data_IF_159486030229
#
_entry.id   IF_159486030229
#
_cell.length_a   1.000
_cell.length_b   1.000
_cell.length_c   1.000
_cell.angle_alpha   90.00
_cell.angle_beta   90.00
_cell.angle_gamma   90.00
#
_symmetry.space_group_name_H-M   'P 1'
#
loop_
_entity.id
_entity.type
_entity.pdbx_description
1 polymer ?
#
# COMPACT_ATOMS: atom_id res chain seq x y z
N UNK A 1 23.53 -25.19 -25.90
CA UNK A 1 23.71 -24.17 -24.95
C UNK A 1 22.36 -23.94 -24.45
N UNK A 2 22.19 -24.58 -23.23
CA UNK A 2 20.70 -23.96 -22.52
C UNK A 2 21.33 -22.56 -22.43
N UNK A 3 19.68 -21.67 -22.70
CA UNK A 3 19.85 -20.54 -21.94
C UNK A 3 19.30 -20.28 -20.72
N UNK A 4 20.24 -19.57 -20.13
CA UNK A 4 20.00 -19.67 -18.39
C UNK A 4 18.53 -18.82 -18.23
N UNK A 5 17.80 -19.68 -17.90
CA UNK A 5 16.08 -18.78 -17.71
C UNK A 5 16.07 -17.80 -16.42
N UNK A 6 16.80 -17.33 -15.82
CA UNK A 6 17.54 -16.81 -15.15
C UNK A 6 17.52 -15.27 -15.38
N UNK A 7 18.20 -14.83 -16.82
CA UNK A 7 18.02 -13.37 -17.12
C UNK A 7 17.05 -12.60 -17.87
N UNK A 8 16.60 -11.99 -16.63
CA UNK A 8 15.88 -10.95 -16.95
C UNK A 8 16.04 -9.33 -17.50
N UNK A 9 17.29 -9.45 -17.57
CA UNK A 9 17.98 -7.78 -18.14
C UNK A 9 17.50 -7.30 -19.19
N UNK A 10 17.60 -7.94 -20.08
CA UNK A 10 16.34 -7.79 -21.61
C UNK A 10 14.96 -7.75 -21.54
N UNK A 11 14.09 -7.80 -20.68
CA UNK A 11 12.80 -7.62 -20.79
C UNK A 11 12.28 -6.28 -20.48
N UNK A 12 11.94 -5.52 -21.36
CA UNK A 12 11.02 -4.29 -21.23
C UNK A 12 9.89 -4.46 -20.90
N UNK A 13 9.64 -3.70 -19.86
CA UNK A 13 8.14 -4.35 -18.93
C UNK A 13 7.07 -3.62 -20.09
N UNK A 14 6.17 -4.55 -21.07
CA UNK A 14 4.93 -4.48 -21.65
C UNK A 14 4.19 -3.23 -21.22
N UNK A 15 3.63 -2.25 -22.03
CA UNK A 15 2.95 -1.11 -21.43
C UNK A 15 1.91 -1.58 -20.32
N UNK A 16 1.36 -3.11 -20.27
CA UNK A 16 0.70 -3.31 -19.09
C UNK A 16 0.75 -3.41 -17.94
N UNK A 17 1.82 -3.42 -17.39
CA UNK A 17 2.99 -3.16 -16.45
C UNK A 17 3.46 -1.85 -15.75
N UNK A 18 2.86 -0.79 -16.77
CA UNK A 18 4.00 0.64 -16.15
C UNK A 18 2.70 1.51 -15.59
N UNK A 19 1.42 0.53 -14.91
CA UNK A 19 0.66 1.59 -14.02
C UNK A 19 1.11 2.15 -12.95
N UNK A 20 1.26 3.04 -12.26
CA UNK A 20 2.29 3.79 -10.66
C UNK A 20 1.24 3.53 -10.19
N UNK A 21 0.99 2.49 -9.61
CA UNK A 21 0.38 2.26 -8.54
C UNK A 21 0.95 2.58 -7.16
N UNK A 22 0.49 2.54 -5.82
CA UNK A 22 1.51 2.44 -4.81
C UNK A 22 0.08 1.62 -3.97
N UNK A 23 1.14 0.14 -3.18
CA UNK A 23 0.35 -0.86 -2.50
C UNK A 23 0.79 -0.73 -1.11
N UNK A 24 0.51 -0.96 0.22
CA UNK A 24 1.09 -1.06 1.38
C UNK A 24 0.05 -1.50 2.41
N UNK A 25 0.47 -1.21 3.45
CA UNK A 25 -0.33 -1.23 4.66
C UNK A 25 -0.17 -0.33 6.06
N UNK A 26 -1.01 -0.29 6.61
CA UNK A 26 -1.37 0.72 7.35
C UNK A 26 -1.12 -0.47 8.94
N UNK A 27 -0.44 -0.61 9.83
CA UNK A 27 -0.28 -1.70 10.96
C UNK A 27 -0.66 -1.05 12.68
N UNK A 28 -1.72 -1.96 13.00
CA UNK A 28 -1.95 -1.63 14.10
C UNK A 28 -1.67 -2.40 15.13
N UNK A 29 -1.52 -2.33 16.62
CA UNK A 29 -1.77 -2.86 17.72
C UNK A 29 -3.19 -3.72 17.75
N UNK A 30 -3.03 -5.21 18.44
CA UNK A 30 -4.39 -5.49 18.49
C UNK A 30 -4.90 -4.88 19.37
N UNK A 31 -5.01 -3.67 20.15
CA UNK A 31 -5.53 -3.12 21.10
C UNK A 31 -6.89 -2.23 20.25
N UNK A 32 -6.21 -1.75 18.87
CA UNK A 32 -7.52 -1.48 18.39
C UNK A 32 -8.43 -2.36 17.89
N UNK A 33 -9.82 -2.27 17.94
CA UNK A 33 -10.86 -2.72 17.68
C UNK A 33 -11.08 -2.92 16.16
N UNK A 34 -11.56 -3.93 15.59
CA UNK A 34 -11.77 -4.88 14.24
C UNK A 34 -12.65 -3.20 13.45
N UNK A 35 -13.81 -2.91 14.71
CA UNK A 35 -14.91 -1.82 14.07
C UNK A 35 -14.25 -0.45 13.77
N UNK A 36 -13.48 0.05 14.98
CA UNK A 36 -12.37 1.25 14.15
C UNK A 36 -11.82 1.10 12.65
N UNK A 37 -10.73 -0.06 13.03
CA UNK A 37 -10.43 -0.26 11.41
C UNK A 37 -10.93 -0.03 10.51
N UNK A 38 -12.63 -0.93 10.74
CA UNK A 38 -13.56 -0.58 9.69
C UNK A 38 -13.94 0.24 9.21
N UNK A 39 -14.14 1.52 10.19
CA UNK A 39 -14.27 2.86 9.93
C UNK A 39 -13.17 3.74 9.18
N UNK A 40 -11.95 3.41 9.68
CA UNK A 40 -10.43 4.20 9.00
C UNK A 40 -10.72 3.22 7.20
N UNK A 41 -11.17 1.90 7.26
CA UNK A 41 -10.86 1.56 6.05
C UNK A 41 -11.99 2.41 4.85
N UNK A 42 -13.32 2.51 5.82
CA UNK A 42 -14.58 3.13 5.36
C UNK A 42 -14.27 4.75 4.74
N UNK A 43 -13.61 5.39 5.41
CA UNK A 43 -13.26 6.89 5.27
C UNK A 43 -12.55 6.58 4.05
N UNK A 44 -11.08 5.96 4.25
CA UNK A 44 -10.67 5.29 2.56
C UNK A 44 -11.17 5.45 1.71
N UNK A 45 -12.19 4.58 1.50
CA UNK A 45 -12.47 4.46 0.36
C UNK A 45 -13.45 5.45 -0.06
N UNK A 46 -13.82 6.48 0.20
CA UNK A 46 -14.41 7.44 -0.05
C UNK A 46 -13.76 8.22 -1.15
N UNK A 47 -12.19 8.30 -1.10
CA UNK A 47 -11.26 8.51 -1.60
C UNK A 47 -11.31 7.19 -2.72
N UNK A 48 -11.40 8.13 -4.54
CA UNK A 48 -11.80 7.11 -5.47
C UNK A 48 -10.41 6.27 -6.26
N UNK A 49 -9.38 7.41 -5.63
CA UNK A 49 -7.95 6.43 -6.11
C UNK A 49 -7.69 5.29 -5.01
N UNK A 50 -8.52 5.02 -4.19
CA UNK A 50 -8.43 3.37 -3.36
C UNK A 50 -9.32 2.39 -4.28
N UNK A 51 -8.36 1.61 -4.61
CA UNK A 51 -9.09 0.71 -5.35
C UNK A 51 -9.30 -0.66 -4.82
N UNK A 52 -8.58 -1.15 -3.77
CA UNK A 52 -8.82 -2.06 -3.35
C UNK A 52 -8.28 -1.71 -1.51
N UNK A 53 -9.08 -1.99 -0.49
CA UNK A 53 -9.09 -2.21 0.90
C UNK A 53 -9.41 -3.04 1.36
N UNK A 54 -8.49 -3.42 2.49
CA UNK A 54 -8.58 -4.59 2.86
C UNK A 54 -8.29 -4.58 4.85
N UNK A 55 -8.68 -5.33 5.36
CA UNK A 55 -8.03 -5.77 6.37
C UNK A 55 -7.82 -7.02 6.99
N UNK A 56 -6.25 -7.91 7.17
CA UNK A 56 -5.87 -8.55 7.61
C UNK A 56 -4.93 -8.68 8.92
N UNK A 57 -5.36 -9.84 9.60
CA UNK A 57 -3.82 -10.40 10.72
C UNK A 57 -2.29 -9.87 9.87
N UNK A 58 -1.77 -9.11 10.26
CA UNK A 58 -0.14 -8.78 10.29
C UNK A 58 0.76 -9.64 11.31
N UNK A 59 0.47 -9.91 12.29
CA UNK A 59 1.01 -10.61 13.45
C UNK A 59 -0.29 -11.54 14.45
N UNK A 60 0.73 -12.16 15.36
CA UNK A 60 -0.09 -12.31 16.92
C UNK A 60 -0.88 -11.21 17.58
N UNK A 61 -0.16 -10.04 17.24
CA UNK A 61 -0.58 -8.76 18.31
C UNK A 61 -0.86 -7.59 17.08
N UNK A 62 -0.78 -7.70 15.49
CA UNK A 62 -0.98 -6.89 14.65
C UNK A 62 -2.34 -6.92 14.41
N UNK A 63 -2.85 -5.90 13.93
CA UNK A 63 -4.17 -6.20 13.01
C UNK A 63 -3.11 -4.76 11.89
N UNK A 64 -3.69 -5.34 9.99
CA UNK A 64 -3.21 -4.17 9.00
C UNK A 64 -4.82 -3.87 8.41
N UNK A 65 -4.13 -2.99 7.76
CA UNK A 65 -5.51 -2.06 6.18
C UNK A 65 -4.39 -1.64 5.61
N UNK A 66 -4.68 -3.00 4.41
CA UNK A 66 -3.79 -3.19 3.46
C UNK A 66 -4.74 -2.34 2.63
N UNK A 67 -4.24 -1.75 1.32
CA UNK A 67 -4.47 -1.25 -0.21
C UNK A 67 -3.71 -0.94 -1.75
N UNK A 68 -4.14 -0.79 -2.13
CA UNK A 68 -3.92 -0.13 -3.58
C UNK A 68 -4.27 0.82 -3.75
N UNK A 69 -3.51 1.72 -4.28
CA UNK A 69 -3.89 3.64 -4.13
C UNK A 69 -3.46 3.58 -6.08
N UNK A 70 -4.38 4.11 -6.73
CA UNK A 70 -4.07 4.65 -8.12
C UNK A 70 -3.25 6.25 -7.78
N UNK A 71 -2.06 5.81 -8.95
CA UNK A 71 -1.61 7.03 -9.02
C UNK A 71 -0.89 7.09 -10.13
N UNK A 72 -1.69 6.29 -11.06
CA UNK A 72 -1.78 6.36 -12.47
C UNK A 72 -1.71 7.56 -13.84
N UNK A 73 -1.87 8.27 -13.22
CA UNK A 73 -1.87 10.16 -12.91
C UNK A 73 -0.66 10.69 -13.13
N UNK A 74 -0.05 10.27 -12.64
CA UNK A 74 1.88 10.68 -12.74
C UNK A 74 2.93 9.75 -12.55
N UNK A 75 3.94 10.13 -13.69
CA UNK A 75 4.88 9.67 -14.35
C UNK A 75 5.76 8.87 -12.92
N UNK A 76 5.85 7.44 -12.61
CA UNK A 76 7.02 7.06 -11.58
C UNK A 76 8.10 7.80 -11.30
N UNK A 77 8.29 8.21 -9.64
CA UNK A 77 9.37 9.11 -9.44
C UNK A 77 9.49 8.83 -8.04
N UNK A 78 10.53 8.64 -7.69
CA UNK A 78 11.40 8.50 -6.37
C UNK A 78 10.81 9.61 -5.38
N UNK A 79 10.47 8.99 -3.95
CA UNK A 79 9.87 9.66 -2.94
C UNK A 79 8.16 9.84 -3.13
N UNK A 80 7.26 9.34 -4.37
CA UNK A 80 6.10 9.39 -4.51
C UNK A 80 5.54 8.88 -3.33
N UNK A 81 6.04 7.47 -2.41
CA UNK A 81 5.40 6.56 -1.74
C UNK A 81 5.11 8.11 -0.27
N UNK A 82 6.14 8.32 -0.10
CA UNK A 82 5.97 9.80 0.88
C UNK A 82 5.25 10.73 0.47
N UNK A 83 5.40 11.25 -0.62
CA UNK A 83 3.92 12.01 -1.02
C UNK A 83 2.49 11.89 -0.16
N UNK A 84 2.44 10.00 -0.88
CA UNK A 84 1.05 9.88 -0.29
C UNK A 84 1.15 9.41 1.21
N UNK A 85 2.21 9.33 1.77
CA UNK A 85 2.11 8.35 3.18
C UNK A 85 1.96 9.94 4.34
N UNK A 86 2.92 10.44 3.99
CA UNK A 86 3.10 11.91 4.93
C UNK A 86 1.89 12.29 5.55
N UNK A 87 0.63 13.25 4.76
CA UNK A 87 -0.51 13.20 5.14
C UNK A 87 -1.48 12.17 5.47
N UNK A 88 -1.08 11.01 5.10
CA UNK A 88 -2.27 9.84 5.53
C UNK A 88 -1.59 8.83 7.06
N UNK A 89 -0.28 9.22 7.50
CA UNK A 89 0.38 9.11 8.29
C UNK A 89 0.05 9.97 9.50
N UNK A 90 0.47 11.41 9.25
CA UNK A 90 -0.15 12.35 10.09
C UNK A 90 -1.42 12.20 10.25
N UNK A 91 -2.29 12.25 9.85
CA UNK A 91 -3.87 11.52 10.24
C UNK A 91 -3.91 10.44 11.10
N UNK A 92 -3.48 9.30 10.57
CA UNK A 92 -3.54 8.28 11.48
C UNK A 92 -2.62 8.30 12.50
N UNK A 93 -1.60 9.05 12.80
CA UNK A 93 -0.33 9.11 14.09
C UNK A 93 -1.37 9.81 15.39
N UNK A 94 -2.51 11.23 14.23
CA UNK A 94 -3.08 11.71 15.21
C UNK A 94 -4.24 11.05 15.81
N UNK A 95 -4.85 10.16 15.21
CA UNK A 95 -6.02 9.33 15.68
C UNK A 95 -5.84 8.32 16.51
N UNK A 96 -4.38 7.47 16.49
CA UNK A 96 -4.21 6.04 17.14
C UNK A 96 -2.61 6.29 18.02
N UNK A 97 -2.26 7.47 17.86
CA UNK A 97 -0.88 7.29 18.52
C UNK A 97 -0.05 6.41 18.59
N UNK A 98 0.32 5.72 19.35
CA UNK A 98 1.62 4.64 19.56
C UNK A 98 0.83 3.25 19.17
N UNK A 99 -0.48 3.17 19.02
CA UNK A 99 -1.29 1.99 18.41
C UNK A 99 -1.02 2.11 17.41
N UNK A 100 -0.57 3.11 16.13
CA UNK A 100 -0.10 2.83 14.85
C UNK A 100 1.14 2.04 15.04
N UNK A 101 1.60 1.50 15.12
CA UNK A 101 2.45 0.40 15.25
C UNK A 101 3.43 0.35 13.82
N UNK A 102 2.97 0.45 12.84
CA UNK A 102 4.41 0.31 11.80
C UNK A 102 3.19 0.87 10.12
N UNK A 103 4.13 0.80 8.68
CA UNK A 103 3.60 1.04 7.65
C UNK A 103 4.74 -0.03 7.12
N UNK A 104 3.95 -0.44 6.02
CA UNK A 104 5.09 -1.24 4.41
C UNK A 104 4.12 -0.47 3.26
N UNK A 105 5.34 0.08 2.70
CA UNK A 105 4.30 0.87 1.52
C UNK A 105 5.42 1.15 0.48
N UNK A 106 5.23 0.34 -0.76
CA UNK A 106 6.26 0.13 -1.90
C UNK A 106 4.76 1.03 -3.11
N UNK A 107 6.12 1.51 -3.80
CA UNK A 107 6.26 2.24 -5.69
C UNK A 107 7.27 2.53 -6.22
N UNK A 108 7.09 1.82 -7.38
CA UNK A 108 5.88 1.60 -7.99
C UNK A 108 5.50 0.17 -7.87
N UNK A 109 4.36 -0.56 -8.17
CA UNK A 109 4.34 -1.60 -8.03
C UNK A 109 3.87 -2.40 -9.20
N UNK A 110 4.07 -3.98 -9.87
CA UNK A 110 3.94 -4.26 -10.83
C UNK A 110 2.71 -5.42 -10.83
N UNK A 111 1.28 -5.03 -11.08
CA UNK A 111 0.38 -5.77 -10.74
C UNK A 111 0.47 -7.21 -11.89
N UNK A 112 0.18 -8.41 -11.61
CA UNK A 112 0.54 -9.37 -12.72
C UNK A 112 -0.69 -10.01 -12.60
N UNK A 113 -1.90 -10.27 -13.32
CA UNK A 113 -3.56 -10.94 -13.63
C UNK A 113 -3.56 -11.90 -14.48
#
# INVERSE_FOLDING_TARGET
MQKNIADWSDHEANDQYKKNYIMGLWKFSDKVSLEQLVEVAKKAIENPKYLQVYIRQCSKDQYGIGFTYDNSDKVPAAGQNKEYMDPVMDALKRQFGNDLVGWDISSPVWIIK
#
